data_IF_769085892585
#
_entry.id   IF_769085892585
#
_cell.length_a   1.000
_cell.length_b   1.000
_cell.length_c   1.000
_cell.angle_alpha   90.00
_cell.angle_beta   90.00
_cell.angle_gamma   90.00
#
_symmetry.space_group_name_H-M   'P 1'
#
loop_
_entity.id
_entity.type
_entity.pdbx_description
1 polymer ?
#
# COMPACT_ATOMS: atom_id res chain seq x y z
N UNK A 1 -11.72 -4.95 -15.99
CA UNK A 1 -10.55 -5.68 -17.21
C UNK A 1 -9.79 -6.72 -16.34
N UNK A 2 -9.05 -6.47 -15.41
CA UNK A 2 -7.94 -7.36 -14.56
C UNK A 2 -8.68 -8.92 -14.52
N UNK A 3 -10.03 -9.06 -13.49
CA UNK A 3 -10.91 -9.74 -12.80
C UNK A 3 -11.07 -10.44 -14.90
N UNK A 4 -11.81 -9.95 -15.00
CA UNK A 4 -12.00 -11.38 -16.67
C UNK A 4 -10.66 -11.82 -17.22
N UNK A 5 -9.54 -11.30 -16.79
CA UNK A 5 -8.36 -11.47 -17.53
C UNK A 5 -7.46 -12.92 -16.53
N UNK A 6 -8.05 -13.02 -14.98
CA UNK A 6 -7.73 -13.99 -14.41
C UNK A 6 -6.59 -13.66 -13.56
N UNK A 7 -6.51 -11.80 -13.15
CA UNK A 7 -5.61 -11.26 -12.83
C UNK A 7 -5.83 -10.55 -11.05
N UNK A 8 -5.14 -11.23 -10.09
CA UNK A 8 -5.36 -10.84 -9.00
C UNK A 8 -5.13 -9.38 -9.20
N UNK A 9 -5.83 -9.06 -8.75
CA UNK A 9 -6.32 -7.24 -8.07
C UNK A 9 -6.20 -6.35 -6.87
N UNK A 10 -5.76 -5.24 -6.91
CA UNK A 10 -6.28 -4.70 -5.71
C UNK A 10 -7.03 -3.11 -5.86
N UNK A 11 -6.46 -2.38 -4.82
CA UNK A 11 -6.81 -1.23 -4.95
C UNK A 11 -6.24 -0.17 -4.14
N UNK A 12 -5.46 1.12 -4.62
CA UNK A 12 -4.54 1.80 -3.80
C UNK A 12 -5.40 3.29 -3.23
N UNK A 13 -5.13 3.64 -2.13
CA UNK A 13 -5.53 5.42 -1.68
C UNK A 13 -4.56 6.40 -1.53
N UNK A 14 -4.22 7.45 -2.58
CA UNK A 14 -3.38 8.19 -2.53
C UNK A 14 -3.32 9.61 -1.41
N UNK A 15 -2.81 9.22 -0.51
CA UNK A 15 -3.26 9.75 1.01
C UNK A 15 -2.32 11.43 0.86
N UNK A 16 -3.11 12.29 0.95
CA UNK A 16 -3.41 13.90 1.48
C UNK A 16 -3.15 13.94 2.61
N UNK A 17 -1.82 14.51 3.38
CA UNK A 17 -1.44 14.88 4.76
C UNK A 17 -2.21 16.41 4.69
N UNK A 18 -2.80 17.03 4.24
CA UNK A 18 -3.27 18.49 4.43
C UNK A 18 -4.97 17.81 4.82
N UNK A 19 -5.56 17.03 4.91
CA UNK A 19 -7.17 16.90 4.34
C UNK A 19 -7.25 15.20 5.57
N UNK A 20 -9.05 15.45 5.66
CA UNK A 20 -9.22 14.40 6.74
C UNK A 20 -8.70 12.89 6.67
N UNK A 21 -8.16 12.30 7.21
CA UNK A 21 -8.42 10.59 7.21
C UNK A 21 -9.26 9.87 6.75
N UNK A 22 -9.97 10.43 8.26
CA UNK A 22 -11.53 9.96 7.93
C UNK A 22 -12.44 9.98 6.68
N UNK A 23 -12.62 11.29 6.31
CA UNK A 23 -12.91 12.17 5.08
C UNK A 23 -12.65 11.10 3.70
N UNK A 24 -10.70 10.65 4.02
CA UNK A 24 -10.38 9.82 2.85
C UNK A 24 -10.72 8.55 2.58
N UNK A 25 -10.61 7.99 3.99
CA UNK A 25 -11.46 6.55 4.14
C UNK A 25 -12.60 6.37 3.81
N UNK A 26 -13.78 7.21 3.74
CA UNK A 26 -15.23 7.59 3.31
C UNK A 26 -14.91 7.51 1.72
N UNK A 27 -14.54 7.97 1.09
CA UNK A 27 -14.17 8.26 0.01
C UNK A 27 -13.55 7.03 -0.62
N UNK A 28 -12.89 6.20 0.28
CA UNK A 28 -11.93 5.14 -0.49
C UNK A 28 -13.02 3.67 -0.93
N UNK A 29 -13.85 3.81 0.49
CA UNK A 29 -14.92 2.99 0.80
C UNK A 29 -15.75 2.80 -0.07
N UNK A 30 -16.71 3.99 -0.46
CA UNK A 30 -17.31 4.33 -1.12
C UNK A 30 -17.26 4.39 -3.12
N UNK A 31 -15.83 4.42 -2.74
CA UNK A 31 -15.28 4.21 -4.80
C UNK A 31 -15.08 2.92 -4.58
N UNK A 32 -14.44 1.85 -3.69
CA UNK A 32 -13.62 0.60 -4.39
C UNK A 32 -14.70 -0.06 -3.30
N UNK A 33 -14.96 -1.14 -4.79
CA UNK A 33 -15.65 -2.62 -4.31
C UNK A 33 -14.48 -3.66 -4.14
N UNK A 34 -14.59 -4.48 -3.03
CA UNK A 34 -13.26 -5.56 -2.65
C UNK A 34 -14.16 -6.96 -2.63
N UNK A 35 -13.55 -7.90 -3.23
CA UNK A 35 -14.25 -9.29 -3.02
C UNK A 35 -13.32 -10.35 -2.80
N UNK A 36 -14.04 -11.17 -2.70
CA UNK A 36 -13.10 -12.84 -2.19
C UNK A 36 -11.89 -13.39 -3.56
N UNK A 37 -10.93 -12.88 -3.59
CA UNK A 37 -9.75 -13.04 -4.40
C UNK A 37 -8.69 -11.67 -4.16
N UNK A 38 -9.63 -10.63 -4.54
CA UNK A 38 -9.09 -9.28 -4.60
C UNK A 38 -7.93 -9.13 -3.21
N UNK A 39 -7.03 -8.30 -3.35
CA UNK A 39 -5.45 -7.70 -2.73
C UNK A 39 -6.04 -7.03 -1.25
N UNK A 40 -5.78 -6.45 0.17
CA UNK A 40 -6.57 -5.69 0.54
C UNK A 40 -6.44 -4.34 0.11
N UNK A 41 -6.63 -3.65 0.79
CA UNK A 41 -6.74 -1.88 0.88
C UNK A 41 -5.27 -1.84 0.95
N UNK A 42 -4.95 -0.68 0.15
CA UNK A 42 -3.86 -0.14 0.00
C UNK A 42 -3.66 1.40 0.89
N UNK A 43 -2.79 1.75 1.28
CA UNK A 43 -3.17 3.04 1.77
C UNK A 43 -1.49 3.95 1.13
N UNK A 44 -1.45 4.57 0.20
CA UNK A 44 -0.18 5.09 -0.31
C UNK A 44 0.10 6.14 0.25
N UNK A 45 1.46 6.48 1.35
CA UNK A 45 1.77 7.58 1.57
C UNK A 45 3.06 7.91 1.25
N UNK A 46 3.07 9.26 0.83
CA UNK A 46 4.51 9.59 0.26
C UNK A 46 4.96 10.70 0.46
N UNK A 47 4.31 11.68 0.92
CA UNK A 47 4.39 13.50 1.14
C UNK A 47 3.99 13.68 2.76
N UNK A 48 4.26 14.93 3.29
CA UNK A 48 3.72 15.31 4.32
C UNK A 48 3.27 16.87 4.53
N UNK A 49 2.92 17.54 2.76
CA UNK A 49 2.49 18.72 2.52
C UNK A 49 2.37 19.66 3.31
N UNK A 50 3.53 20.18 4.14
CA UNK A 50 3.80 21.38 4.85
C UNK A 50 2.92 20.82 6.91
N UNK A 51 2.62 19.68 6.70
CA UNK A 51 1.46 19.32 7.70
C UNK A 51 2.75 18.63 8.88
N UNK A 52 2.28 18.59 10.08
CA UNK A 52 2.81 18.37 10.96
C UNK A 52 2.86 16.38 11.10
N UNK A 53 4.13 15.93 11.83
CA UNK A 53 4.19 14.49 11.64
C UNK A 53 3.85 13.95 12.50
N UNK A 54 2.85 14.74 13.31
CA UNK A 54 1.59 14.35 14.62
C UNK A 54 0.43 13.99 13.62
N UNK A 55 -0.07 15.41 13.23
CA UNK A 55 -1.43 14.88 12.38
C UNK A 55 -1.72 14.27 10.91
N UNK A 56 0.01 13.82 10.38
CA UNK A 56 -0.54 13.14 9.28
C UNK A 56 -0.16 11.36 9.70
N UNK A 57 0.45 11.26 11.24
CA UNK A 57 0.20 10.05 11.70
C UNK A 57 -1.03 9.75 12.40
N UNK A 58 -1.68 11.17 13.10
CA UNK A 58 -3.32 10.84 13.20
C UNK A 58 -4.31 10.22 12.31
N UNK A 59 -3.85 11.24 11.15
CA UNK A 59 -4.80 10.80 9.58
C UNK A 59 -4.68 9.45 9.28
N UNK A 60 -3.58 9.30 9.18
CA UNK A 60 -2.90 7.26 8.83
C UNK A 60 -3.61 6.48 9.73
N UNK A 61 -3.85 6.67 11.09
CA UNK A 61 -4.07 5.60 12.18
C UNK A 61 -6.02 5.66 11.63
N UNK A 62 -6.16 6.66 11.39
CA UNK A 62 -8.32 7.24 11.45
C UNK A 62 -8.39 6.38 9.97
N UNK A 63 -7.41 6.51 8.61
CA UNK A 63 -7.77 6.21 7.68
C UNK A 63 -7.81 4.64 7.79
N UNK A 64 -6.88 3.90 8.44
CA UNK A 64 -6.43 2.25 8.40
C UNK A 64 -7.10 1.94 9.43
N UNK A 65 -8.13 2.32 10.32
CA UNK A 65 -8.71 2.12 11.38
C UNK A 65 -9.88 1.73 10.77
N UNK A 66 -10.21 3.01 9.87
CA UNK A 66 -11.61 3.14 9.36
C UNK A 66 -11.89 1.94 8.10
N UNK A 67 -10.85 1.55 7.76
CA UNK A 67 -10.89 0.56 6.17
C UNK A 67 -10.43 -0.70 6.76
N UNK A 68 -9.87 -0.88 7.47
CA UNK A 68 -9.69 -2.40 8.62
C UNK A 68 -11.30 -2.57 8.70
N UNK A 69 -11.74 -1.51 9.76
CA UNK A 69 -13.39 -1.66 10.27
C UNK A 69 -14.69 -2.17 9.10
N UNK A 70 -13.97 -2.01 7.88
CA UNK A 70 -14.63 -1.93 6.89
C UNK A 70 -14.63 -3.39 6.01
N UNK A 71 -13.65 -3.41 5.82
CA UNK A 71 -13.10 -4.74 4.72
C UNK A 71 -12.59 -5.78 5.71
N UNK A 72 -12.75 -5.87 6.96
CA UNK A 72 -11.91 -6.97 7.67
C UNK A 72 -10.91 -7.68 7.46
N UNK A 73 -9.72 -6.68 6.89
CA UNK A 73 -8.27 -7.49 6.77
C UNK A 73 -7.67 -6.13 6.99
N UNK A 74 -6.53 -6.37 7.30
CA UNK A 74 -5.43 -5.18 7.63
C UNK A 74 -5.39 -4.29 6.30
N UNK A 75 -5.14 -3.28 6.06
CA UNK A 75 -4.62 -2.67 4.98
C UNK A 75 -3.01 -2.38 4.89
N UNK A 76 -2.45 -2.60 3.49
CA UNK A 76 -1.64 -3.05 3.50
C UNK A 76 -0.76 -0.78 3.13
N UNK A 77 0.22 -0.41 3.87
CA UNK A 77 0.79 0.38 3.95
C UNK A 77 1.82 0.84 2.40
N UNK A 78 1.50 1.30 1.73
CA UNK A 78 2.79 1.76 0.55
C UNK A 78 3.91 3.05 1.02
N UNK A 79 4.68 2.76 1.26
CA UNK A 79 5.81 4.76 0.89
C UNK A 79 7.07 4.37 0.82
N UNK A 80 8.16 4.91 0.51
CA UNK A 80 9.48 4.58 0.54
C UNK A 80 9.99 4.39 1.65
N UNK A 81 11.39 3.72 1.20
CA UNK A 81 11.85 3.35 2.26
C UNK A 81 12.07 4.85 3.55
N UNK A 82 12.79 5.67 3.06
CA UNK A 82 13.58 6.80 3.78
C UNK A 82 12.09 7.90 4.17
N UNK A 83 10.68 7.39 3.85
CA UNK A 83 9.70 8.32 4.17
C UNK A 83 9.48 7.12 5.37
N UNK A 84 9.33 6.28 5.03
CA UNK A 84 8.43 5.25 6.28
C UNK A 84 9.68 5.31 7.79
N UNK A 85 11.40 5.56 7.66
CA UNK A 85 11.98 6.04 8.39
C UNK A 85 12.03 7.11 9.03
N UNK A 86 11.52 7.95 8.62
CA UNK A 86 11.68 9.73 8.83
C UNK A 86 10.04 9.49 9.66
N UNK A 87 8.83 9.61 9.01
CA UNK A 87 8.12 10.12 9.01
C UNK A 87 6.77 8.90 10.30
N UNK A 88 6.97 7.55 9.84
CA UNK A 88 5.99 6.54 10.21
C UNK A 88 6.17 5.89 11.47
N UNK A 89 7.68 4.99 11.52
CA UNK A 89 8.14 4.31 12.62
C UNK A 89 7.51 3.15 13.49
N UNK A 90 7.55 2.76 14.42
CA UNK A 90 7.05 1.48 15.11
C UNK A 90 5.64 1.36 15.05
N UNK A 91 5.13 2.32 15.41
CA UNK A 91 3.16 2.82 15.02
C UNK A 91 2.65 2.04 13.77
N UNK A 92 3.46 1.77 12.92
CA UNK A 92 2.61 1.50 11.60
C UNK A 92 3.33 -0.19 11.81
N UNK A 93 4.04 -0.71 12.11
CA UNK A 93 4.69 -2.19 12.19
C UNK A 93 3.63 -3.08 12.20
N UNK A 94 2.69 -3.17 12.35
CA UNK A 94 1.49 -4.06 13.02
C UNK A 94 0.49 -4.15 11.43
N UNK A 95 0.91 -2.99 10.67
CA UNK A 95 0.41 -3.40 9.46
C UNK A 95 1.31 -3.30 8.22
N UNK A 96 1.04 -4.92 7.44
CA UNK A 96 1.51 -5.14 6.09
C UNK A 96 2.57 -3.84 5.48
N UNK A 97 3.89 -4.16 4.80
CA UNK A 97 4.42 -3.16 4.05
C UNK A 97 4.21 -3.21 3.13
N UNK A 98 4.41 -2.35 1.87
CA UNK A 98 4.52 -2.53 0.20
C UNK A 98 5.79 -1.61 0.46
N UNK A 99 7.18 -1.31 0.00
CA UNK A 99 8.29 -0.19 0.18
C UNK A 99 8.55 -0.32 -1.25
N UNK A 100 9.01 0.88 -1.51
CA UNK A 100 8.93 1.74 -2.46
C UNK A 100 10.90 1.80 -2.16
N UNK A 101 11.69 1.03 -2.74
CA UNK A 101 13.06 1.41 -2.89
C UNK A 101 13.77 0.67 -4.18
N UNK A 102 13.77 2.15 -5.40
CA UNK A 102 14.81 1.84 -5.90
C UNK A 102 16.60 1.67 -6.49
N UNK A 103 17.08 1.20 -7.01
CA UNK A 103 18.38 1.01 -7.79
C UNK A 103 19.11 0.40 -6.69
N UNK A 104 18.33 -0.84 -6.28
CA UNK A 104 18.58 -1.52 -4.95
C UNK A 104 19.05 -3.15 -5.40
N UNK A 105 20.37 -3.71 -5.24
CA UNK A 105 20.43 -5.00 -5.79
C UNK A 105 19.61 -6.35 -5.63
N UNK A 106 19.70 -6.05 -3.91
CA UNK A 106 19.61 -7.74 -3.27
C UNK A 106 17.69 -7.16 -1.96
N UNK A 107 17.59 -6.59 -1.23
CA UNK A 107 16.61 -6.17 -0.93
C UNK A 107 16.31 -4.59 -0.53
N UNK A 108 15.23 -3.99 0.00
CA UNK A 108 15.45 -2.54 0.23
C UNK A 108 15.82 -2.62 1.77
N UNK A 109 16.71 -1.74 1.69
CA UNK A 109 17.04 -0.80 2.95
C UNK A 109 16.25 -0.48 4.09
N UNK A 110 15.40 -1.45 4.75
CA UNK A 110 14.43 -1.31 6.19
C UNK A 110 14.52 -2.08 6.96
N UNK A 111 14.92 -1.44 8.07
CA UNK A 111 14.87 -2.40 9.55
C UNK A 111 13.41 -2.95 10.05
N UNK A 112 12.68 -3.43 8.92
CA UNK A 112 10.89 -4.26 9.33
C UNK A 112 11.30 -5.33 8.24
N UNK A 113 10.32 -5.96 8.46
CA UNK A 113 9.84 -7.36 7.54
C UNK A 113 8.81 -6.43 6.61
N UNK A 114 8.70 -6.51 5.24
CA UNK A 114 7.73 -6.14 4.08
C UNK A 114 7.28 -7.38 3.28
N UNK A 115 5.83 -6.84 2.73
CA UNK A 115 5.72 -8.00 1.93
C UNK A 115 5.56 -7.64 0.12
N UNK A 116 5.44 -6.46 -0.17
CA UNK A 116 5.58 -6.17 -1.29
C UNK A 116 7.16 -5.08 -1.58
N UNK A 117 7.61 -5.39 -2.40
CA UNK A 117 9.14 -4.45 -2.38
C UNK A 117 8.51 -3.77 -4.29
N UNK A 118 8.48 -2.74 -4.33
CA UNK A 118 8.32 -1.70 -5.95
C UNK A 118 9.81 -1.28 -5.82
N UNK A 119 10.49 -2.23 -7.21
CA UNK A 119 11.84 -2.18 -7.42
C UNK A 119 12.44 -1.21 -8.51
N UNK A 120 11.00 -0.93 -9.26
CA UNK A 120 11.68 -0.40 -10.75
C UNK A 120 10.08 0.32 -10.75
N UNK A 121 10.40 1.15 -11.50
CA UNK A 121 9.22 2.33 -11.96
C UNK A 121 9.50 2.69 -13.56
N UNK A 122 10.27 2.18 -14.28
CA UNK A 122 10.68 2.22 -15.41
C UNK A 122 10.46 0.84 -16.23
N UNK A 123 9.35 -0.05 -16.03
CA UNK A 123 9.11 -1.56 -16.38
C UNK A 123 8.58 -1.54 -17.46
N UNK A 124 8.27 -2.26 -18.18
CA UNK A 124 8.03 -2.62 -20.04
C UNK A 124 7.01 -3.90 -19.61
N UNK A 125 5.52 -3.84 -20.13
CA UNK A 125 4.90 -5.46 -19.48
C UNK A 125 4.24 -5.13 -21.22
N UNK A 126 4.15 -6.04 -22.00
CA UNK A 126 3.65 -6.02 -23.17
C UNK A 126 1.73 -5.75 -23.11
N UNK A 127 1.29 -5.03 -23.28
CA UNK A 127 -0.28 -4.29 -23.34
C UNK A 127 -0.28 -2.93 -22.81
N UNK A 128 0.62 -2.72 -22.25
CA UNK A 128 0.96 -1.40 -21.36
C UNK A 128 2.55 -0.29 -22.42
N UNK A 129 1.58 0.57 -23.21
CA UNK A 129 2.71 1.57 -23.73
C UNK A 129 3.70 2.53 -23.26
N UNK A 130 3.28 2.74 -21.40
CA UNK A 130 3.87 3.69 -20.72
C UNK A 130 4.56 2.70 -20.13
N UNK A 131 5.99 3.77 -19.05
CA UNK A 131 6.25 2.77 -18.02
C UNK A 131 5.55 2.24 -16.70
N UNK A 132 6.04 1.28 -16.27
CA UNK A 132 5.46 0.78 -15.05
C UNK A 132 6.13 0.06 -13.93
N UNK A 133 5.35 0.45 -12.95
CA UNK A 133 6.02 0.14 -11.87
C UNK A 133 6.22 -1.74 -11.92
N UNK A 134 7.11 -2.02 -11.24
CA UNK A 134 7.60 -3.67 -11.11
C UNK A 134 7.80 -3.99 -9.20
N UNK A 135 7.20 -4.89 -9.11
CA UNK A 135 6.91 -5.10 -7.58
C UNK A 135 7.32 -6.95 -7.85
N UNK A 136 7.80 -6.81 -6.39
CA UNK A 136 8.14 -8.49 -6.04
C UNK A 136 7.22 -8.87 -4.67
N UNK A 137 6.23 -9.86 -4.60
CA UNK A 137 5.72 -10.23 -3.13
C UNK A 137 6.73 -10.75 -2.39
N UNK A 138 7.34 -10.85 -1.22
CA UNK A 138 8.55 -11.45 -0.34
C UNK A 138 7.31 -12.97 0.24
N UNK A 139 7.36 -14.00 -1.06
CA UNK A 139 7.14 -15.47 -0.56
C UNK A 139 6.32 -15.96 -1.80
N UNK A 140 5.88 -17.09 -1.14
CA UNK A 140 5.37 -17.94 -2.28
C UNK A 140 3.99 -18.25 -2.70
N UNK A 141 3.64 -18.84 -3.51
CA UNK A 141 2.42 -18.43 -4.18
C UNK A 141 1.33 -18.70 -3.01
N UNK A 142 1.62 -19.61 -2.46
CA UNK A 142 0.84 -20.26 -1.11
C UNK A 142 0.29 -19.10 -0.29
N UNK A 143 1.55 -18.06 0.37
CA UNK A 143 1.61 -17.46 1.15
C UNK A 143 0.96 -16.25 1.09
N UNK A 144 0.87 -15.95 -1.00
CA UNK A 144 0.24 -14.65 -1.48
C UNK A 144 -1.47 -14.71 -1.66
N UNK A 145 -1.57 -16.33 -1.87
CA UNK A 145 -3.34 -16.65 -1.36
C UNK A 145 -3.95 -16.61 -0.44
N UNK A 146 -2.93 -16.52 0.96
CA UNK A 146 -3.26 -16.31 2.37
C UNK A 146 -3.43 -15.11 2.60
N UNK A 147 -2.74 -13.83 1.96
CA UNK A 147 -2.98 -12.48 2.07
C UNK A 147 -4.58 -12.18 0.89
N UNK A 148 -4.78 -12.71 0.36
CA UNK A 148 -6.07 -12.40 -0.60
C UNK A 148 -7.62 -12.21 0.30
N UNK A 149 -7.99 -11.62 0.53
CA UNK A 149 -9.38 -11.14 0.88
C UNK A 149 -10.24 -12.69 0.65
N UNK A 150 -10.87 -12.90 2.30
CA UNK A 150 -11.73 -14.38 1.81
C UNK A 150 -13.12 -13.35 1.83
#
# INVERSE_FOLDING_TARGET
AAKKASVTRGAYHFFVPSKSGKEQAQNFIETVTLTTGDLPPVLDVEQINATSVTKLQQGLCDWLLMVEAHYHVKPIIYTNAFFYKNFLGEKFDEYPLWVAHYLVKDKPHIERNWLFWQHNESGQVNGIAAYVDFNVFNGDSSEFKKLLIK
#
